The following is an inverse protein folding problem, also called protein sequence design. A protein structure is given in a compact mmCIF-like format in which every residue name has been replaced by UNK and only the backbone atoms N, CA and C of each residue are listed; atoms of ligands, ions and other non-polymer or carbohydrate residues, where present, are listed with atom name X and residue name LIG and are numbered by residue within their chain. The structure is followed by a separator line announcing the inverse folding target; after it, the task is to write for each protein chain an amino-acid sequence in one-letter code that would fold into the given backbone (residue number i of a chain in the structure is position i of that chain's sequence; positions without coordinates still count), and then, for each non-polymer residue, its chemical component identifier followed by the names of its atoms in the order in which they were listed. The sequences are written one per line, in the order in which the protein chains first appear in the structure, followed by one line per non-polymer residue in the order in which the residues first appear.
data_IF_293339941629
#
_entry.id   IF_293339941629
#
_cell.length_a   1.000
_cell.length_b   1.000
_cell.length_c   1.000
_cell.angle_alpha   90.00
_cell.angle_beta   90.00
_cell.angle_gamma   90.00
#
_symmetry.space_group_name_H-M   'P 1'
#
loop_
_entity.id
_entity.type
_entity.pdbx_description
1 polymer ?
#
# COMPACT_ATOMS: atom_id res chain seq x y z
N UNK A 1 -18.11 23.79 55.80
CA UNK A 1 -17.18 23.14 55.25
C UNK A 1 -17.28 22.28 54.11
N UNK A 2 -16.90 22.86 52.80
CA UNK A 2 -17.06 23.07 51.28
C UNK A 2 -16.28 21.64 51.25
N UNK A 3 -16.64 20.68 51.08
CA UNK A 3 -15.98 19.44 50.25
C UNK A 3 -16.27 19.58 48.63
N UNK A 4 -14.75 19.87 48.04
CA UNK A 4 -14.61 20.25 46.89
C UNK A 4 -13.86 18.99 46.38
N UNK A 5 -14.57 17.86 45.29
CA UNK A 5 -14.10 17.08 44.86
C UNK A 5 -13.30 17.27 43.75
N UNK A 6 -11.62 16.68 43.42
CA UNK A 6 -11.33 16.20 42.37
C UNK A 6 -11.51 15.41 41.90
N UNK A 7 -11.95 15.28 39.87
CA UNK A 7 -12.20 14.13 39.82
C UNK A 7 -10.94 14.06 38.53
N UNK A 8 -9.99 13.10 38.37
CA UNK A 8 -8.91 12.89 38.01
C UNK A 8 -9.48 12.07 36.66
N UNK A 9 -9.37 12.73 35.63
CA UNK A 9 -9.65 12.06 34.36
C UNK A 9 -8.46 11.18 33.94
N UNK A 10 -8.41 10.07 33.96
CA UNK A 10 -7.12 9.19 33.30
C UNK A 10 -7.60 9.37 31.66
N UNK A 11 -7.06 10.10 31.12
CA UNK A 11 -6.78 10.13 29.73
C UNK A 11 -5.82 9.16 29.32
N UNK A 12 -6.07 7.60 29.13
CA UNK A 12 -4.98 6.84 28.20
C UNK A 12 -5.02 7.38 26.74
N UNK A 13 -3.97 7.88 26.62
CA UNK A 13 -3.62 8.22 25.46
C UNK A 13 -2.99 7.17 24.50
N UNK A 14 -4.25 6.14 24.25
CA UNK A 14 -3.75 5.91 22.98
C UNK A 14 -2.75 6.65 21.35
N UNK A 15 -1.53 6.35 21.73
CA UNK A 15 -0.82 7.02 20.68
C UNK A 15 -0.98 6.15 19.55
N UNK A 16 -1.93 6.43 18.42
CA UNK A 16 -2.00 6.62 17.60
C UNK A 16 -0.95 5.83 16.24
N UNK A 17 -0.15 4.59 16.28
CA UNK A 17 1.05 4.41 15.64
C UNK A 17 0.28 5.10 13.71
N UNK A 18 0.93 5.33 12.93
CA UNK A 18 0.48 5.35 11.89
C UNK A 18 0.81 4.06 10.95
N UNK A 19 0.15 3.18 10.58
CA UNK A 19 -0.05 2.13 9.44
C UNK A 19 1.43 2.18 8.83
N UNK A 20 2.26 1.59 8.50
CA UNK A 20 3.59 1.60 7.86
C UNK A 20 3.70 0.74 6.53
N UNK A 21 3.27 1.01 5.36
CA UNK A 21 3.27 0.28 3.54
C UNK A 21 5.47 -0.06 4.14
N UNK A 22 4.92 -1.28 3.87
CA UNK A 22 6.19 -1.96 3.14
C UNK A 22 6.35 -2.34 1.73
N UNK A 23 7.39 -2.21 0.78
CA UNK A 23 7.13 -2.08 -0.50
C UNK A 23 8.35 -2.78 -1.28
N UNK A 24 8.62 -3.93 -1.63
CA UNK A 24 9.58 -4.27 -2.38
C UNK A 24 9.38 -5.11 -4.17
N UNK A 25 10.30 -4.31 -4.92
CA UNK A 25 9.86 -4.30 -6.59
C UNK A 25 11.18 -4.88 -6.98
N UNK A 26 11.06 -5.08 -8.44
CA UNK A 26 12.30 -5.52 -9.26
C UNK A 26 11.40 -5.22 -10.72
N UNK A 27 11.87 -4.52 -11.74
CA UNK A 27 11.40 -3.99 -13.22
C UNK A 27 12.62 -4.12 -13.80
N UNK A 28 12.93 -4.62 -15.31
CA UNK A 28 13.46 -4.68 -16.23
C UNK A 28 12.76 -3.45 -17.18
N UNK A 29 13.58 -2.43 -17.20
CA UNK A 29 15.04 -1.63 -16.25
C UNK A 29 14.67 -1.08 -14.82
N UNK A 30 14.07 -0.27 -15.04
CA UNK A 30 14.00 0.37 -13.46
C UNK A 30 12.47 0.28 -13.40
N UNK A 31 12.38 0.98 -11.58
CA UNK A 31 11.49 1.62 -11.29
C UNK A 31 11.26 2.66 -10.17
N UNK A 32 10.56 3.69 -10.06
CA UNK A 32 9.92 4.24 -8.76
C UNK A 32 9.04 3.81 -7.89
N UNK A 33 8.80 3.88 -6.80
CA UNK A 33 7.65 3.49 -5.85
C UNK A 33 7.37 4.63 -5.52
N UNK A 34 6.34 5.25 -5.24
CA UNK A 34 5.98 6.06 -4.77
C UNK A 34 4.51 6.18 -3.91
N UNK A 35 3.80 6.89 -3.18
CA UNK A 35 3.33 6.88 -2.04
C UNK A 35 2.39 8.46 -1.96
N UNK A 36 1.04 8.10 -2.75
CA UNK A 36 -0.17 9.66 -2.68
C UNK A 36 -1.15 9.10 -2.23
N UNK A 37 -1.94 10.52 -1.48
CA UNK A 37 -3.26 10.03 -1.40
C UNK A 37 -4.18 11.15 -2.46
N UNK A 38 -3.80 10.94 -3.10
CA UNK A 38 -4.57 11.38 -4.93
C UNK A 38 -3.89 10.35 -6.00
N UNK A 39 -5.15 9.55 -6.39
CA UNK A 39 -4.79 9.03 -7.54
C UNK A 39 -4.03 9.19 -8.86
N UNK A 40 -3.96 10.83 -9.40
CA UNK A 40 -3.55 11.69 -10.08
C UNK A 40 -2.46 12.33 -9.99
N UNK A 41 -1.49 12.33 -9.09
CA UNK A 41 -0.50 12.66 -8.27
C UNK A 41 0.35 11.65 -8.11
N UNK A 42 1.91 11.53 -8.74
CA UNK A 42 2.54 10.22 -8.10
C UNK A 42 3.23 10.70 -6.82
N UNK A 43 3.34 11.71 -6.06
CA UNK A 43 3.69 11.34 -4.18
C UNK A 43 4.93 11.47 -3.76
N UNK A 44 5.03 10.83 -2.97
CA UNK A 44 6.25 10.76 -2.46
C UNK A 44 6.89 9.46 -2.28
N UNK A 45 8.27 9.70 -3.01
CA UNK A 45 9.07 8.45 -3.22
C UNK A 45 9.45 7.75 -1.99
N UNK A 46 8.96 6.44 -2.26
CA UNK A 46 9.36 5.11 -1.16
C UNK A 46 10.86 4.75 -1.72
N UNK A 47 10.91 3.97 -2.76
CA UNK A 47 12.21 3.32 -3.06
C UNK A 47 12.13 3.63 -4.82
N UNK A 48 13.57 3.32 -4.87
CA UNK A 48 13.84 3.42 -6.19
C UNK A 48 14.84 1.99 -7.03
N UNK A 49 14.46 1.53 -8.20
CA UNK A 49 15.96 0.88 -8.16
C UNK A 49 16.95 1.36 -9.27
N UNK A 50 17.99 1.03 -8.95
CA UNK A 50 19.19 1.63 -9.73
C UNK A 50 20.08 1.35 -10.44
N UNK A 51 19.57 -0.18 -10.57
CA UNK A 51 20.26 -1.36 -11.66
C UNK A 51 19.09 -1.60 -12.08
N UNK A 52 19.01 -2.70 -13.47
CA UNK A 52 17.82 -3.34 -14.18
C UNK A 52 18.11 -4.60 -13.12
N UNK A 53 16.86 -5.63 -13.84
CA UNK A 53 16.38 -6.80 -12.95
C UNK A 53 17.76 -7.55 -12.55
N UNK A 54 18.72 -7.89 -13.60
CA UNK A 54 19.75 -9.08 -12.93
C UNK A 54 20.46 -8.39 -11.32
N UNK A 55 20.56 -6.84 -11.18
CA UNK A 55 20.45 -6.25 -9.61
C UNK A 55 20.01 -6.85 -8.86
N UNK A 56 19.35 -7.42 -8.42
CA UNK A 56 17.91 -7.82 -8.01
C UNK A 56 16.82 -5.96 -7.40
N UNK A 57 15.95 -6.48 -6.83
CA UNK A 57 15.14 -5.39 -6.73
C UNK A 57 15.55 -3.99 -5.16
N UNK A 58 14.49 -3.34 -4.98
CA UNK A 58 14.44 -2.60 -4.17
C UNK A 58 13.16 -2.66 -3.32
N UNK A 59 13.79 -2.05 -2.01
CA UNK A 59 12.74 -2.26 -0.97
C UNK A 59 12.78 -0.94 0.33
N UNK A 60 11.34 -0.49 0.41
CA UNK A 60 11.42 0.96 1.06
C UNK A 60 10.67 0.77 2.31
N UNK A 61 10.02 1.48 2.88
CA UNK A 61 8.81 1.88 3.70
C UNK A 61 8.56 3.04 3.95
N UNK A 62 7.29 3.09 4.28
CA UNK A 62 6.66 4.62 4.64
C UNK A 62 5.07 4.84 5.26
N UNK A 63 5.09 5.72 6.39
CA UNK A 63 4.02 6.08 6.98
C UNK A 63 2.93 6.20 6.12
N UNK A 64 1.47 5.53 5.93
CA UNK A 64 -0.03 5.62 5.32
C UNK A 64 -0.34 7.06 6.20
N UNK A 65 -1.51 8.08 5.30
CA UNK A 65 -1.97 9.13 5.14
C UNK A 65 -2.95 8.56 6.03
N UNK A 66 -3.69 8.73 7.59
CA UNK A 66 -4.70 8.04 8.18
C UNK A 66 -5.80 9.08 7.36
N UNK A 67 -6.90 8.08 7.70
CA UNK A 67 -8.31 8.64 7.25
C UNK A 67 -8.50 8.91 5.86
N UNK A 68 -7.61 8.79 5.13
CA UNK A 68 -7.72 8.86 3.73
C UNK A 68 -7.35 7.43 2.81
N UNK A 69 -7.86 7.57 1.82
CA UNK A 69 -7.48 6.39 0.91
C UNK A 69 -5.71 7.17 0.21
N UNK A 70 -4.97 5.85 0.14
CA UNK A 70 -3.65 5.92 -0.26
C UNK A 70 -3.28 5.18 -1.34
N UNK A 71 -2.69 5.37 -2.13
CA UNK A 71 -2.61 5.04 -3.34
C UNK A 71 -0.87 4.89 -3.53
N UNK A 72 -0.15 3.27 -3.62
CA UNK A 72 0.93 2.74 -3.90
C UNK A 72 0.65 2.97 -5.80
N UNK A 73 1.91 3.97 -5.58
CA UNK A 73 1.94 4.31 -7.30
C UNK A 73 3.40 3.73 -8.02
N UNK A 74 3.46 3.05 -9.06
CA UNK A 74 4.89 2.44 -9.44
C UNK A 74 4.89 2.94 -10.71
N UNK A 75 5.93 3.44 -10.96
CA UNK A 75 6.33 4.27 -12.45
C UNK A 75 7.47 2.87 -13.09
N UNK A 76 7.38 2.16 -13.81
CA UNK A 76 7.92 1.41 -14.29
C UNK A 76 8.76 1.89 -15.52
N UNK A 77 10.10 1.43 -16.11
CA UNK A 77 10.41 2.11 -17.31
C UNK A 77 11.13 0.73 -17.68
N UNK A 78 11.00 0.58 -19.35
CA UNK A 78 11.76 -0.16 -20.10
C UNK A 78 13.05 1.23 -20.73
N UNK A 79 14.41 1.01 -20.36
CA UNK A 79 15.15 2.01 -20.54
C UNK A 79 16.09 1.40 -22.36
N UNK A 80 16.12 -0.04 -22.20
CA UNK A 80 17.15 -0.55 -23.08
C UNK A 80 16.15 -1.62 -24.11
N UNK A 81 15.07 -1.61 -24.19
CA UNK A 81 14.39 -2.29 -25.21
C UNK A 81 13.79 -3.76 -24.85
N UNK A 82 12.39 -4.42 -25.12
CA UNK A 82 12.08 -5.72 -24.86
C UNK A 82 13.26 -6.37 -24.82
N UNK A 83 13.34 -7.44 -23.53
CA UNK A 83 11.71 -7.65 -22.83
C UNK A 83 11.68 -7.21 -21.54
N UNK A 84 10.84 -7.00 -20.69
CA UNK A 84 10.37 -5.89 -19.94
C UNK A 84 9.18 -6.22 -19.01
N UNK A 85 9.71 -6.03 -18.00
CA UNK A 85 8.23 -6.52 -16.67
C UNK A 85 8.15 -5.42 -15.42
N UNK A 86 7.41 -5.70 -14.71
CA UNK A 86 7.16 -5.19 -13.40
C UNK A 86 6.88 -6.38 -12.66
N UNK A 87 7.45 -6.63 -11.65
CA UNK A 87 6.86 -7.50 -10.11
C UNK A 87 7.37 -7.27 -8.82
N UNK A 88 5.99 -7.41 -7.90
CA UNK A 88 6.79 -6.57 -6.62
C UNK A 88 5.58 -7.71 -5.71
N UNK A 89 5.83 -6.89 -4.61
CA UNK A 89 5.07 -7.12 -3.17
C UNK A 89 5.05 -6.19 -2.73
N UNK A 90 3.71 -5.89 -1.59
CA UNK A 90 3.63 -4.93 -0.64
C UNK A 90 2.75 -5.58 0.84
N UNK A 91 3.22 -4.89 1.75
CA UNK A 91 2.78 -5.67 3.27
C UNK A 91 2.34 -3.77 3.78
N UNK A 92 1.58 -4.76 5.07
CA UNK A 92 1.02 -3.08 6.14
C UNK A 92 1.32 -3.82 7.52
N UNK A 93 1.68 -2.81 8.10
CA UNK A 93 2.41 -3.18 9.34
C UNK A 93 0.99 -3.65 10.50
N UNK A 94 -0.05 -3.09 10.27
CA UNK A 94 -1.05 -3.70 11.17
C UNK A 94 -2.06 -3.54 10.43
N UNK A 95 -3.97 -4.02 10.58
CA UNK A 95 -5.02 -3.69 10.39
C UNK A 95 -5.59 -2.03 9.98
N UNK A 96 -5.08 -1.34 10.09
CA UNK A 96 -5.66 -0.06 10.29
C UNK A 96 -5.99 0.00 8.80
N UNK A 97 -5.38 -0.38 8.08
CA UNK A 97 -5.47 -0.14 6.58
C UNK A 97 -5.53 -1.46 5.94
N UNK A 98 -6.07 -1.45 4.90
CA UNK A 98 -6.28 -2.80 3.96
C UNK A 98 -6.28 -2.45 1.94
N UNK A 99 -5.87 -3.52 1.87
CA UNK A 99 -5.09 -3.34 0.22
C UNK A 99 -7.22 -3.22 -0.03
N UNK A 100 -7.08 -2.93 -2.00
CA UNK A 100 -8.48 -3.26 -2.72
C UNK A 100 -8.78 -4.62 -2.28
N UNK A 101 -8.34 -5.82 -2.31
CA UNK A 101 -8.63 -6.98 -2.49
C UNK A 101 -9.05 -7.53 -0.43
N UNK A 102 -8.93 -6.47 0.23
CA UNK A 102 -9.16 -6.94 1.45
C UNK A 102 -8.34 -7.93 2.67
N UNK A 103 -6.95 -7.63 1.94
CA UNK A 103 -5.74 -8.41 2.59
C UNK A 103 -4.72 -7.11 3.16
N UNK A 104 -3.78 -7.97 4.26
CA UNK A 104 -2.73 -6.78 4.46
C UNK A 104 -1.46 -7.34 3.45
N UNK A 105 -1.25 -7.96 2.71
CA UNK A 105 -0.70 -8.30 1.83
C UNK A 105 -0.90 -7.75 0.39
N UNK A 106 -0.39 -7.87 -0.49
CA UNK A 106 -0.10 -7.51 -1.96
C UNK A 106 1.15 -8.07 -2.59
N UNK A 107 0.31 -8.84 -3.85
CA UNK A 107 1.60 -9.54 -4.65
C UNK A 107 1.52 -8.60 -5.94
N UNK A 108 1.76 -8.51 -6.92
CA UNK A 108 1.68 -7.78 -8.41
C UNK A 108 0.90 -9.05 -9.04
N UNK A 109 -0.43 -8.81 -9.79
CA UNK A 109 -1.39 -9.34 -10.36
C UNK A 109 -1.65 -8.63 -11.18
N UNK A 110 -2.98 -8.82 -12.25
CA UNK A 110 -3.76 -8.43 -12.94
C UNK A 110 -4.81 -7.89 -12.60
N UNK A 111 -5.82 -8.98 -11.61
CA UNK A 111 -6.46 -8.56 -11.23
C UNK A 111 -6.68 -6.91 -9.97
N UNK A 112 -5.81 -6.50 -9.56
CA UNK A 112 -5.60 -5.63 -8.07
C UNK A 112 -4.90 -4.68 -8.69
N UNK A 113 -3.69 -4.97 -9.28
CA UNK A 113 -3.06 -3.78 -10.00
C UNK A 113 -4.20 -2.94 -11.42
N UNK A 114 -3.81 -1.88 -11.04
CA UNK A 114 -4.08 -0.99 -12.44
C UNK A 114 -3.27 -0.33 -13.34
N UNK A 115 -2.83 -0.28 -14.59
CA UNK A 115 -1.76 0.09 -15.25
C UNK A 115 -2.16 1.72 -15.89
N UNK A 116 -1.61 2.58 -16.55
CA UNK A 116 -1.62 3.78 -17.79
C UNK A 116 -0.69 3.61 -18.49
N UNK A 117 -0.24 4.19 -19.62
CA UNK A 117 0.50 4.24 -20.25
C UNK A 117 1.16 6.26 -20.54
N UNK A 118 0.07 6.84 -19.63
CA UNK A 118 -0.19 8.35 -19.80
C UNK A 118 0.14 9.02 -18.21
N UNK A 119 0.60 8.96 -17.32
CA UNK A 119 0.65 8.89 -16.30
C UNK A 119 -0.72 8.00 -15.06
N UNK A 120 -0.13 8.53 -13.81
CA UNK A 120 -1.27 7.83 -12.83
C UNK A 120 -2.30 8.43 -12.89
N UNK A 121 -3.31 7.68 -12.72
CA UNK A 121 -4.66 8.19 -11.96
C UNK A 121 -5.66 8.43 -13.96
N UNK A 122 -5.01 7.79 -15.02
CA UNK A 122 -5.14 8.36 -16.59
C UNK A 122 -5.80 7.08 -16.92
N UNK A 123 -6.85 7.25 -17.92
CA UNK A 123 -7.39 5.69 -18.63
C UNK A 123 -6.65 4.63 -18.44
N UNK A 124 -6.93 3.73 -17.19
CA UNK A 124 -6.34 2.53 -16.58
C UNK A 124 -6.56 1.74 -17.41
N UNK A 125 -5.92 0.42 -17.79
CA UNK A 125 -6.11 -0.70 -18.36
C UNK A 125 -5.73 -2.18 -17.57
N UNK A 126 -6.14 -2.78 -17.61
CA UNK A 126 -5.68 -4.23 -17.29
C UNK A 126 -4.43 -4.46 -17.43
N UNK A 127 -3.73 -4.57 -16.39
CA UNK A 127 -1.93 -5.15 -16.96
C UNK A 127 -1.94 -6.33 -17.52
N UNK A 128 -1.06 -6.74 -19.01
CA UNK A 128 -0.61 -8.05 -19.36
C UNK A 128 0.04 -8.84 -17.94
N UNK A 129 -0.50 -10.39 -18.21
CA UNK A 129 0.37 -11.32 -17.17
C UNK A 129 1.58 -12.04 -17.99
N UNK A 130 3.01 -11.78 -17.49
CA UNK A 130 3.84 -12.14 -18.12
C UNK A 130 3.96 -14.13 -17.78
N UNK A 131 4.02 -14.01 -16.17
CA UNK A 131 3.99 -15.42 -15.71
C UNK A 131 4.61 -15.09 -14.39
N UNK A 132 4.74 -15.84 -13.35
CA UNK A 132 4.93 -15.80 -12.27
C UNK A 132 6.41 -15.75 -11.87
N UNK A 133 6.84 -15.39 -10.82
CA UNK A 133 7.98 -15.51 -10.38
C UNK A 133 8.69 -16.64 -10.85
N UNK A 134 9.95 -16.56 -11.44
CA UNK A 134 11.06 -17.81 -11.95
C UNK A 134 10.60 -17.59 -13.44
N UNK A 135 9.71 -17.16 -14.27
CA UNK A 135 9.17 -17.09 -15.61
C UNK A 135 10.51 -16.69 -15.87
N UNK A 136 10.82 -17.31 -17.14
CA UNK A 136 11.93 -17.08 -18.29
C UNK A 136 11.72 -15.50 -19.30
N UNK A 137 12.53 -14.61 -20.02
CA UNK A 137 13.88 -14.46 -19.21
C UNK A 137 14.76 -14.33 -18.23
N UNK A 138 13.65 -13.42 -17.04
CA UNK A 138 14.19 -13.17 -15.56
C UNK A 138 14.32 -13.98 -14.58
N UNK A 139 14.05 -15.56 -14.85
CA UNK A 139 14.18 -16.33 -14.21
C UNK A 139 13.51 -16.08 -11.84
N UNK A 140 14.04 -16.42 -11.12
CA UNK A 140 13.51 -15.73 -9.69
C UNK A 140 13.92 -14.86 -9.25
N UNK A 141 13.14 -14.05 -8.77
CA UNK A 141 13.67 -12.90 -8.09
C UNK A 141 13.51 -13.39 -6.46
N UNK A 142 14.71 -13.86 -5.79
CA UNK A 142 14.43 -14.32 -4.09
C UNK A 142 13.98 -13.61 -3.11
N UNK A 143 13.52 -12.51 -3.40
CA UNK A 143 12.84 -11.40 -2.34
C UNK A 143 11.79 -10.95 -2.54
N UNK A 144 11.14 -11.55 -3.69
CA UNK A 144 9.55 -11.48 -4.00
C UNK A 144 9.08 -12.68 -3.95
N UNK A 145 7.73 -12.92 -4.00
CA UNK A 145 7.51 -14.06 -3.31
C UNK A 145 6.60 -15.01 -4.74
N UNK A 146 7.20 -16.46 -4.47
CA UNK A 146 7.20 -17.01 -5.83
C UNK A 146 5.77 -17.07 -6.80
N UNK A 147 4.42 -16.64 -5.73
CA UNK A 147 3.40 -16.23 -6.25
C UNK A 147 2.85 -15.09 -7.07
N UNK A 148 4.09 -14.21 -7.17
CA UNK A 148 4.12 -12.84 -7.35
C UNK A 148 4.06 -12.94 -9.41
N UNK A 149 3.16 -11.84 -9.81
CA UNK A 149 2.93 -11.82 -11.01
C UNK A 149 3.54 -11.22 -11.77
N UNK A 150 4.86 -10.88 -12.71
CA UNK A 150 5.35 -10.48 -13.88
C UNK A 150 3.89 -9.34 -14.67
N UNK A 151 4.09 -8.07 -14.61
CA UNK A 151 3.43 -7.29 -15.19
C UNK A 151 3.80 -6.26 -15.93
N UNK A 152 3.32 -6.19 -17.35
CA UNK A 152 3.23 -5.57 -18.24
C UNK A 152 2.60 -4.78 -19.01
N UNK A 153 2.81 -4.16 -20.36
CA UNK A 153 1.69 -3.76 -21.21
C UNK A 153 1.27 -4.81 -22.60
N UNK A 154 1.10 -4.61 -23.27
CA UNK A 154 1.33 -4.88 -25.11
C UNK A 154 1.93 -4.57 -25.63
N UNK A 155 1.91 -2.82 -25.08
CA UNK A 155 3.50 -2.04 -25.48
C UNK A 155 4.49 -2.04 -24.67
N UNK A 156 5.79 -2.83 -25.26
CA UNK A 156 6.80 -3.60 -24.53
C UNK A 156 7.62 -2.05 -24.31
N UNK A 157 7.80 -0.63 -25.07
CA UNK A 157 9.03 0.08 -24.79
C UNK A 157 7.88 1.55 -23.73
N UNK A 158 8.96 2.27 -22.99
CA UNK A 158 8.56 3.68 -22.43
C UNK A 158 7.94 3.50 -21.06
N UNK A 159 7.16 4.56 -20.63
CA UNK A 159 6.83 4.28 -19.08
C UNK A 159 5.42 3.91 -18.73
N UNK A 160 4.87 2.72 -17.81
CA UNK A 160 4.03 2.38 -17.55
C UNK A 160 4.10 2.65 -16.24
N UNK A 161 2.72 2.74 -15.46
CA UNK A 161 2.15 3.99 -14.65
C UNK A 161 0.96 2.59 -13.84
N UNK A 162 1.79 2.06 -12.78
CA UNK A 162 0.98 0.61 -11.88
C UNK A 162 0.71 1.53 -11.06
N UNK A 163 -1.00 1.12 -10.56
CA UNK A 163 -1.40 1.57 -9.37
C UNK A 163 -1.79 0.59 -8.66
N UNK A 164 -2.26 0.69 -7.22
CA UNK A 164 -3.25 -0.06 -5.94
C UNK A 164 -3.68 1.15 -5.26
N UNK A 165 -5.07 1.09 -4.83
CA UNK A 165 -5.72 1.71 -3.85
C UNK A 165 -5.40 1.01 -2.24
N UNK A 166 -5.23 1.71 -0.98
CA UNK A 166 -5.05 1.30 0.12
C UNK A 166 -5.70 1.94 1.17
N UNK A 167 -7.01 1.86 1.26
CA UNK A 167 -7.95 1.80 2.11
C UNK A 167 -7.97 2.09 3.74
N UNK A 168 -8.51 2.75 4.19
CA UNK A 168 -8.67 3.02 5.97
C UNK A 168 -9.52 1.60 6.07
N UNK A 169 -9.52 1.23 7.11
CA UNK A 169 -10.13 0.09 8.25
C UNK A 169 -10.72 1.29 8.76
N UNK A 170 -12.38 1.36 8.74
CA UNK A 170 -12.82 1.79 9.87
C UNK A 170 -12.51 1.48 11.01
N UNK A 171 -12.39 1.97 12.51
CA UNK A 171 -12.62 1.67 13.02
C UNK A 171 -13.71 0.77 14.06
N UNK A 172 -13.81 -0.28 14.56
CA UNK A 172 -15.65 -0.87 15.26
C UNK A 172 -15.82 0.12 16.00
N UNK A 173 -16.38 1.04 15.71
CA UNK A 173 -17.10 1.48 17.03
C UNK A 173 -17.19 1.22 18.29
N UNK A 174 -16.38 1.94 19.34
CA UNK A 174 -15.95 1.22 20.75
C UNK A 174 -17.60 2.08 21.26
N UNK A 175 -18.25 1.14 21.23
CA UNK A 175 -19.97 1.52 21.81
C UNK A 175 -19.32 1.37 23.56
N UNK A 176 -18.33 0.88 23.48
CA UNK A 176 -17.77 0.75 25.65
C UNK A 176 -18.66 1.89 26.34
N UNK A 177 -17.80 3.52 25.52
CA UNK A 177 -18.46 4.22 25.92
C UNK A 177 -19.39 5.19 26.84
N UNK A 178 -20.74 4.60 25.89
CA UNK A 178 -21.86 4.61 26.90
C UNK A 178 -22.73 3.74 27.68
N UNK A 179 -22.38 2.70 27.12
CA UNK A 179 -22.96 1.77 28.70
C UNK A 179 -22.24 2.28 30.24
N UNK A 180 -21.11 2.50 30.44
CA UNK A 180 -20.54 2.80 31.73
C UNK A 180 -21.00 4.22 31.62
N UNK A 181 -21.77 5.15 30.74
CA UNK A 181 -22.22 6.56 31.60
C UNK A 181 -23.42 6.02 31.77
N UNK A 182 -24.18 5.64 31.25
CA UNK A 182 -25.92 4.90 31.46
C UNK A 182 -25.72 4.16 33.11
N UNK A 183 -24.72 3.27 33.05
CA UNK A 183 -24.99 2.76 34.44
C UNK A 183 -23.99 3.12 36.02
N UNK A 184 -23.32 4.57 35.54
CA UNK A 184 -23.28 5.41 36.36
C UNK A 184 -24.35 6.57 36.43
N UNK A 185 -25.07 6.81 35.86
CA UNK A 185 -26.45 7.99 35.95
C UNK A 185 -27.25 7.08 36.10
N UNK A 186 -27.40 5.87 36.14
CA UNK A 186 -28.91 4.77 36.88
C UNK A 186 -28.17 4.72 38.51
N UNK A 187 -27.30 4.20 38.81
CA UNK A 187 -26.54 4.49 40.41
C UNK A 187 -27.04 5.93 41.13
N UNK A 188 -26.80 6.80 40.19
CA UNK A 188 -27.33 8.06 40.68
C UNK A 188 -28.51 8.39 40.80
N UNK A 189 -29.33 7.56 40.64
CA UNK A 189 -30.79 8.16 40.91
C UNK A 189 -31.78 6.72 42.05
N UNK A 190 -30.85 6.67 43.23
CA UNK A 190 -31.47 5.92 44.08
C UNK A 190 -30.88 6.37 45.34
#
# INVERSE_FOLDING_TARGET
MRFAFFAIGLAAGVVAQATTLTFTGVADDFFEAYLSTNDTVQGTLICQQTGTWQSGGATGSISLVANVTNYLHVQARDAFGAPSMFIGQASLSDAGFEFLNNTQTMLTNPNDWQLSLNGFGVNYITPTDLGPNGTGPWGTQSNIDINARRLWSNQTAGEHYFSIAIRPVPEPFTLIGIAGLALVAARKRK
#
